data_IF_771974153441
#
_entry.id   IF_771974153441
#
_cell.length_a   1.000
_cell.length_b   1.000
_cell.length_c   1.000
_cell.angle_alpha   90.00
_cell.angle_beta   90.00
_cell.angle_gamma   90.00
#
_symmetry.space_group_name_H-M   'P 1'
#
loop_
_entity.id
_entity.type
_entity.pdbx_description
1 polymer ?
#
# COMPACT_ATOMS: atom_id res chain seq x y z
N UNK A 1 36.54 20.99 16.19
CA UNK A 1 36.17 19.62 16.77
C UNK A 1 34.60 19.22 17.16
N UNK A 2 33.78 19.68 15.79
CA UNK A 2 32.39 19.27 15.65
C UNK A 2 31.45 18.49 14.52
N UNK A 3 32.76 17.12 14.17
CA UNK A 3 31.92 15.85 13.50
C UNK A 3 31.92 14.93 13.84
N UNK A 4 31.89 14.28 14.94
CA UNK A 4 31.68 13.33 15.59
C UNK A 4 30.18 13.34 16.02
N UNK A 5 29.26 13.53 15.99
CA UNK A 5 27.73 13.43 16.98
C UNK A 5 27.06 13.17 15.31
N UNK A 6 27.42 13.56 14.34
CA UNK A 6 26.35 13.20 13.44
C UNK A 6 26.49 11.68 12.36
N UNK A 7 27.23 11.01 13.10
CA UNK A 7 27.89 9.59 12.77
C UNK A 7 27.14 8.86 13.55
N UNK A 8 27.27 9.07 14.48
CA UNK A 8 26.32 8.12 15.24
C UNK A 8 24.78 7.97 15.81
N UNK A 9 24.23 8.73 15.22
CA UNK A 9 22.70 8.98 14.80
C UNK A 9 22.22 8.43 13.52
N UNK A 10 23.33 8.22 12.32
CA UNK A 10 23.06 7.89 11.29
C UNK A 10 22.58 6.38 11.54
N UNK A 11 23.82 6.03 12.39
CA UNK A 11 24.17 4.23 12.53
C UNK A 11 23.37 3.79 13.72
N UNK A 12 22.51 4.52 14.39
CA UNK A 12 21.48 4.36 15.32
C UNK A 12 20.37 4.16 14.54
N UNK A 13 19.70 5.01 13.55
CA UNK A 13 19.07 4.55 12.42
C UNK A 13 18.46 3.56 11.47
N UNK A 14 19.27 3.37 11.15
CA UNK A 14 20.09 2.43 10.53
C UNK A 14 19.90 1.16 10.71
N UNK A 15 20.29 0.77 12.32
CA UNK A 15 19.93 -0.29 13.21
C UNK A 15 18.69 -0.34 13.72
N UNK A 16 18.23 0.29 13.56
CA UNK A 16 16.33 0.39 13.85
C UNK A 16 15.86 -0.41 12.75
N UNK A 17 16.27 -0.23 11.17
CA UNK A 17 15.49 -0.45 10.13
C UNK A 17 16.07 -1.81 9.57
N UNK A 18 17.25 -2.34 10.43
CA UNK A 18 18.05 -3.50 9.52
C UNK A 18 17.24 -4.83 10.13
N UNK A 19 16.00 -4.92 11.05
CA UNK A 19 15.70 -6.04 11.16
C UNK A 19 13.90 -6.28 10.45
N UNK A 20 13.79 -5.19 9.48
CA UNK A 20 12.75 -6.00 8.82
C UNK A 20 13.41 -5.92 7.40
N UNK A 21 13.48 -6.88 6.71
CA UNK A 21 13.49 -7.26 5.26
C UNK A 21 12.44 -6.16 4.42
N UNK A 22 13.26 -5.12 4.38
CA UNK A 22 12.62 -3.58 3.63
C UNK A 22 12.24 -4.87 2.44
N UNK A 23 11.34 -4.90 1.09
CA UNK A 23 10.95 -5.36 0.39
C UNK A 23 11.72 -4.77 -1.29
N UNK A 24 13.33 -4.83 -0.96
CA UNK A 24 14.24 -4.59 -1.88
C UNK A 24 15.42 -5.75 -1.70
N UNK A 25 14.75 -7.18 -2.43
CA UNK A 25 15.66 -7.70 -3.21
C UNK A 25 15.32 -7.45 -5.10
N UNK A 26 16.67 -6.80 -4.96
CA UNK A 26 17.44 -7.25 -6.12
C UNK A 26 17.81 -8.54 -6.61
N UNK A 27 16.53 -9.25 -7.26
CA UNK A 27 16.65 -10.57 -6.86
C UNK A 27 16.01 -11.09 -8.09
N UNK A 28 16.11 -10.79 -9.16
CA UNK A 28 15.64 -12.05 -10.31
C UNK A 28 14.45 -12.52 -10.33
N UNK A 29 13.61 -12.55 -11.14
CA UNK A 29 12.24 -12.96 -12.18
C UNK A 29 12.64 -14.58 -12.49
N UNK A 30 12.16 -15.03 -12.20
CA UNK A 30 12.40 -16.61 -12.63
C UNK A 30 11.00 -16.44 -14.01
N UNK A 31 11.80 -16.67 -15.04
CA UNK A 31 11.22 -16.39 -16.37
C UNK A 31 10.31 -17.53 -16.63
N UNK A 32 9.09 -17.75 -16.69
CA UNK A 32 8.42 -18.67 -17.35
C UNK A 32 7.11 -18.34 -18.52
N UNK A 33 7.61 -18.33 -19.68
CA UNK A 33 7.28 -17.47 -21.24
C UNK A 33 7.79 -16.07 -21.74
N UNK A 34 7.70 -16.67 -22.51
CA UNK A 34 8.54 -14.55 -23.82
C UNK A 34 7.23 -13.98 -23.23
N UNK A 35 7.42 -13.35 -22.05
CA UNK A 35 6.42 -11.68 -21.93
C UNK A 35 7.41 -11.35 -21.30
N UNK A 36 8.27 -9.74 -21.71
CA UNK A 36 8.84 -8.95 -21.55
C UNK A 36 8.29 -8.49 -19.92
N UNK A 37 9.10 -9.33 -18.85
CA UNK A 37 8.53 -8.07 -17.43
C UNK A 37 8.60 -7.00 -17.42
N UNK A 38 7.43 -6.89 -16.50
CA UNK A 38 7.46 -5.03 -15.79
C UNK A 38 8.94 -5.05 -15.52
N UNK A 39 9.21 -3.40 -15.96
CA UNK A 39 10.23 -2.57 -15.75
C UNK A 39 10.15 -1.26 -14.43
N UNK A 40 11.08 -2.06 -13.34
CA UNK A 40 10.43 -0.72 -12.44
C UNK A 40 11.88 0.03 -12.36
N UNK A 41 12.48 1.07 -12.13
CA UNK A 41 12.96 2.06 -12.58
C UNK A 41 12.77 3.40 -11.33
N UNK A 42 13.34 3.22 -10.30
CA UNK A 42 13.33 3.71 -9.31
C UNK A 42 14.36 4.92 -8.93
N UNK A 43 14.36 5.91 -9.39
CA UNK A 43 15.25 7.10 -9.11
C UNK A 43 15.20 7.44 -7.81
N UNK A 44 14.77 7.39 -7.02
CA UNK A 44 14.20 8.32 -5.73
C UNK A 44 14.81 7.46 -4.65
N UNK A 45 14.59 6.27 -5.13
CA UNK A 45 14.63 5.19 -3.59
C UNK A 45 14.14 4.95 -2.95
N UNK A 46 14.25 5.08 -1.43
CA UNK A 46 14.02 4.87 -0.43
C UNK A 46 14.42 6.47 0.51
N UNK A 47 13.57 6.93 1.03
CA UNK A 47 14.08 8.32 2.15
C UNK A 47 13.81 7.72 3.19
N UNK A 48 13.77 8.19 4.40
CA UNK A 48 13.25 8.14 5.82
C UNK A 48 12.14 8.46 5.84
N UNK A 49 11.53 7.42 6.19
CA UNK A 49 9.45 8.02 6.28
C UNK A 49 9.33 8.91 8.07
N UNK A 50 10.28 9.32 8.45
CA UNK A 50 10.07 10.23 9.55
C UNK A 50 11.68 10.48 10.07
N UNK A 51 11.36 11.73 10.15
CA UNK A 51 12.22 12.83 10.94
C UNK A 51 12.57 13.36 12.37
N UNK A 52 13.71 13.83 12.90
CA UNK A 52 13.60 14.21 14.31
C UNK A 52 13.97 15.62 14.29
N UNK A 53 12.92 15.97 15.10
CA UNK A 53 12.60 17.57 14.53
C UNK A 53 12.24 18.07 16.02
N UNK A 54 12.87 19.64 16.28
CA UNK A 54 13.21 20.08 17.71
C UNK A 54 11.58 20.74 17.82
N UNK A 55 11.07 20.33 18.91
CA UNK A 55 9.76 21.45 18.83
C UNK A 55 9.70 22.49 19.25
N UNK A 56 8.43 23.47 19.36
CA UNK A 56 8.39 24.24 19.58
C UNK A 56 8.80 24.75 21.37
N UNK A 57 8.61 23.41 22.08
CA UNK A 57 8.30 23.50 23.57
C UNK A 57 10.23 23.32 23.80
N UNK A 58 11.03 23.17 23.01
CA UNK A 58 12.21 22.42 22.85
C UNK A 58 12.65 20.71 23.25
N UNK A 59 11.71 20.46 23.28
CA UNK A 59 11.85 18.86 23.06
C UNK A 59 11.91 18.49 21.57
N UNK A 60 12.93 17.03 21.75
CA UNK A 60 12.81 16.37 20.24
C UNK A 60 11.50 15.43 20.81
N UNK A 61 11.23 15.51 19.09
CA UNK A 61 10.15 14.75 18.49
C UNK A 61 10.56 13.55 17.52
N UNK A 62 9.85 12.35 17.25
CA UNK A 62 10.65 12.05 15.83
C UNK A 62 9.05 12.14 15.49
N UNK A 63 9.19 12.81 13.71
CA UNK A 63 7.36 12.99 13.12
C UNK A 63 7.79 12.31 11.72
N UNK A 64 6.59 11.73 10.74
CA UNK A 64 6.37 11.44 10.24
C UNK A 64 6.50 12.01 9.13
N UNK A 65 7.27 11.85 8.11
CA UNK A 65 7.67 12.88 6.99
C UNK A 65 6.50 12.55 5.77
N UNK A 66 5.88 13.58 5.69
CA UNK A 66 5.07 13.48 4.69
C UNK A 66 5.68 13.80 2.92
N UNK A 67 4.96 12.71 1.93
CA UNK A 67 5.70 13.38 0.68
C UNK A 67 4.28 13.30 -0.52
N UNK A 68 4.56 14.20 -0.93
CA UNK A 68 3.26 14.55 -2.00
C UNK A 68 3.95 14.19 -3.77
N UNK A 69 2.95 13.10 -4.02
CA UNK A 69 3.33 12.56 -5.51
C UNK A 69 2.48 12.68 -6.68
N UNK A 70 2.78 12.90 -7.76
CA UNK A 70 1.72 12.84 -9.13
C UNK A 70 1.69 11.25 -9.32
N UNK A 71 0.89 10.56 -10.04
CA UNK A 71 1.31 9.29 -10.47
C UNK A 71 0.61 9.35 -11.69
N UNK A 72 0.86 9.18 -12.73
CA UNK A 72 0.58 9.67 -14.21
C UNK A 72 0.64 8.15 -14.81
N UNK A 73 -0.69 8.10 -15.72
CA UNK A 73 -0.75 6.27 -16.52
C UNK A 73 -1.14 6.63 -17.96
N UNK A 74 -0.15 6.11 -18.84
CA UNK A 74 -0.17 6.76 -20.10
C UNK A 74 0.31 8.13 -20.25
N UNK A 75 1.28 8.94 -19.40
CA UNK A 75 1.23 10.19 -19.21
C UNK A 75 0.19 11.55 -19.15
N UNK A 76 -0.73 10.63 -18.97
CA UNK A 76 -1.94 10.94 -18.36
C UNK A 76 -1.90 11.53 -17.17
N UNK A 77 -2.50 12.67 -16.31
CA UNK A 77 -2.38 12.54 -14.72
C UNK A 77 -3.97 11.45 -13.96
N UNK A 78 -3.23 10.37 -13.44
CA UNK A 78 -4.24 9.60 -12.67
C UNK A 78 -4.98 10.20 -11.02
N UNK A 79 -3.62 10.15 -10.56
CA UNK A 79 -3.60 10.49 -9.10
C UNK A 79 -2.78 11.75 -8.60
N UNK A 80 -3.06 12.05 -7.46
CA UNK A 80 -2.50 13.06 -6.33
C UNK A 80 -2.62 12.31 -5.02
N UNK A 81 -1.05 12.22 -4.70
CA UNK A 81 -1.26 11.34 -3.52
C UNK A 81 0.02 11.74 -2.56
N UNK A 82 -0.62 11.78 -1.31
CA UNK A 82 0.27 12.26 0.07
C UNK A 82 0.39 11.14 0.75
N UNK A 83 1.62 10.72 0.84
CA UNK A 83 2.13 9.49 1.53
C UNK A 83 3.47 9.24 2.19
N UNK A 84 4.08 8.61 3.02
CA UNK A 84 5.32 8.66 3.37
C UNK A 84 6.18 7.92 2.02
N UNK A 85 7.76 8.46 2.49
CA UNK A 85 8.47 8.65 0.71
C UNK A 85 9.24 7.07 0.66
N UNK A 86 8.47 6.28 1.14
CA UNK A 86 8.62 4.85 0.87
C UNK A 86 7.97 3.97 -0.04
N UNK A 87 8.46 3.08 -0.82
CA UNK A 87 7.67 2.10 -1.65
C UNK A 87 6.22 2.86 -2.80
N UNK A 88 7.08 3.80 -3.08
CA UNK A 88 6.19 5.07 -3.91
C UNK A 88 6.09 4.19 -5.80
N UNK A 89 6.91 2.89 -6.01
CA UNK A 89 6.75 2.50 -7.19
C UNK A 89 5.73 1.28 -6.68
N UNK A 90 5.32 0.74 -6.10
CA UNK A 90 4.50 -0.02 -5.39
C UNK A 90 3.72 0.55 -4.63
N UNK A 91 2.96 1.88 -4.30
CA UNK A 91 2.11 2.61 -4.00
C UNK A 91 1.27 2.63 -5.44
N UNK A 92 1.94 3.24 -6.38
CA UNK A 92 1.39 3.25 -7.56
C UNK A 92 0.44 2.13 -8.28
N UNK A 93 1.50 0.99 -8.38
CA UNK A 93 0.66 -0.04 -9.15
C UNK A 93 -0.26 -0.82 -7.93
N UNK A 94 -0.22 -0.84 -6.64
CA UNK A 94 -1.09 -1.14 -5.53
C UNK A 94 -2.50 -0.10 -6.05
N UNK A 95 -2.21 0.85 -6.12
CA UNK A 95 -3.47 1.88 -6.00
C UNK A 95 -3.98 1.75 -7.61
N UNK A 96 -3.43 1.29 -8.45
CA UNK A 96 -3.85 1.39 -9.87
C UNK A 96 -4.87 0.04 -9.47
N UNK A 97 -4.57 -1.22 -9.64
CA UNK A 97 -5.08 -2.14 -9.09
C UNK A 97 -6.33 -2.13 -8.22
N UNK A 98 -6.08 -1.74 -6.90
CA UNK A 98 -7.25 -1.35 -6.13
C UNK A 98 -8.67 -0.55 -6.43
N UNK A 99 -8.07 0.64 -7.43
CA UNK A 99 -9.01 1.46 -8.05
C UNK A 99 -9.78 0.83 -9.17
N UNK A 100 -9.27 0.03 -9.72
CA UNK A 100 -9.80 -0.87 -11.08
C UNK A 100 -8.82 -0.23 -12.30
N UNK A 101 -7.85 0.11 -12.30
CA UNK A 101 -7.28 0.95 -13.32
C UNK A 101 -6.72 -0.46 -14.48
N UNK A 102 -6.25 -1.29 -13.71
CA UNK A 102 -5.56 -2.67 -14.07
C UNK A 102 -6.48 -3.62 -13.47
N UNK A 103 -5.98 -4.85 -13.93
CA UNK A 103 -7.26 -6.28 -13.42
C UNK A 103 -5.87 -7.30 -12.89
N UNK A 104 -4.38 -6.67 -13.45
CA UNK A 104 -3.43 -7.75 -13.20
C UNK A 104 -1.94 -6.78 -13.99
N UNK A 105 -0.52 -6.98 -12.68
CA UNK A 105 0.23 -6.66 -13.04
C UNK A 105 0.91 -6.75 -14.63
N UNK A 106 0.55 -7.62 -15.80
CA UNK A 106 0.87 -8.23 -16.35
C UNK A 106 0.70 -6.67 -17.72
N UNK A 107 -0.36 -6.00 -17.51
CA UNK A 107 -1.02 -4.62 -18.05
C UNK A 107 0.13 -3.83 -17.75
N UNK A 108 0.77 -3.63 -16.91
CA UNK A 108 2.15 -3.00 -16.58
C UNK A 108 3.64 -3.02 -17.64
N UNK A 109 3.95 -2.18 -18.39
CA UNK A 109 5.00 -2.12 -19.11
C UNK A 109 6.01 -2.18 -17.76
N UNK A 110 6.06 -0.60 -17.65
CA UNK A 110 7.00 0.03 -16.69
C UNK A 110 6.26 0.92 -15.55
N UNK A 111 7.33 1.10 -14.54
CA UNK A 111 7.20 2.24 -13.47
C UNK A 111 8.21 3.01 -13.64
N UNK A 112 8.03 4.26 -13.35
CA UNK A 112 9.06 5.06 -13.59
C UNK A 112 8.98 5.95 -11.95
N UNK A 113 10.01 6.24 -11.34
CA UNK A 113 10.23 7.28 -10.06
C UNK A 113 11.30 8.17 -10.76
N UNK A 114 10.46 9.46 -10.93
CA UNK A 114 11.83 10.53 -10.84
C UNK A 114 12.84 10.54 -9.70
N UNK A 115 13.93 11.49 -9.88
CA UNK A 115 14.72 11.73 -8.60
C UNK A 115 14.45 12.25 -7.33
N UNK A 116 13.56 13.30 -7.51
CA UNK A 116 12.56 13.37 -6.43
C UNK A 116 11.55 12.95 -5.85
N UNK A 117 11.14 11.36 -6.39
CA UNK A 117 9.82 11.37 -6.10
C UNK A 117 8.58 11.78 -6.09
N UNK A 118 8.47 13.16 -7.04
CA UNK A 118 7.42 13.73 -6.86
C UNK A 118 6.16 13.41 -8.67
N UNK A 119 7.08 12.79 -9.11
CA UNK A 119 6.31 11.85 -10.27
C UNK A 119 6.87 10.67 -10.16
N UNK A 120 5.15 10.09 -10.27
CA UNK A 120 4.95 8.17 -10.74
C UNK A 120 4.93 8.08 -11.69
N UNK A 121 5.36 7.18 -12.95
CA UNK A 121 4.67 7.19 -14.47
C UNK A 121 4.67 5.74 -14.76
N UNK A 122 3.33 5.04 -14.99
CA UNK A 122 3.19 4.22 -15.07
C UNK A 122 2.83 4.14 -16.50
N UNK A 123 3.22 3.21 -17.25
CA UNK A 123 3.23 3.01 -18.61
C UNK A 123 2.40 1.50 -19.00
N UNK A 124 0.86 1.23 -19.40
CA UNK A 124 0.80 0.09 -19.64
C UNK A 124 0.69 -0.41 -20.90
N UNK A 125 0.95 -1.80 -21.26
CA UNK A 125 0.90 -2.05 -22.52
C UNK A 125 -0.09 -1.91 -23.61
N UNK A 126 -1.34 -1.42 -22.88
CA UNK A 126 -2.28 -1.34 -23.72
C UNK A 126 -3.28 0.43 -23.31
N UNK A 127 -3.95 0.83 -24.40
CA UNK A 127 -4.51 2.49 -24.01
C UNK A 127 -5.54 2.32 -22.78
N UNK A 128 -5.73 2.93 -22.04
CA UNK A 128 -6.84 2.87 -20.91
C UNK A 128 -8.54 3.39 -21.64
N UNK A 129 -8.96 2.30 -21.67
CA UNK A 129 -10.36 2.40 -22.02
C UNK A 129 -11.08 3.97 -21.33
N UNK A 130 -11.45 4.87 -22.27
CA UNK A 130 -12.05 5.68 -22.14
C UNK A 130 -13.74 5.54 -20.96
N UNK A 131 -13.75 6.20 -20.32
CA UNK A 131 -15.35 6.76 -19.86
C UNK A 131 -16.62 7.98 -20.64
N UNK A 132 -17.42 7.05 -20.85
CA UNK A 132 -18.31 8.37 -21.05
C UNK A 132 -18.66 9.27 -20.38
N UNK A 133 -18.90 8.54 -19.18
CA UNK A 133 -19.03 9.70 -17.93
C UNK A 133 -18.44 9.24 -16.63
N UNK A 134 -17.83 9.78 -16.16
CA UNK A 134 -17.50 9.00 -14.88
C UNK A 134 -17.91 10.01 -13.98
N UNK A 135 -18.52 9.16 -12.98
CA UNK A 135 -19.08 10.05 -11.56
C UNK A 135 -18.15 9.83 -10.06
N UNK A 136 -18.05 11.02 -9.79
CA UNK A 136 -16.66 11.65 -8.84
C UNK A 136 -17.40 10.84 -7.91
N UNK A 137 -16.66 10.08 -7.07
CA UNK A 137 -16.80 9.25 -5.87
C UNK A 137 -16.42 10.08 -4.76
N UNK A 138 -16.27 10.91 -3.96
CA UNK A 138 -15.84 11.43 -2.65
C UNK A 138 -14.81 10.48 -1.84
N UNK A 139 -13.93 10.34 -1.59
CA UNK A 139 -13.09 9.43 -0.90
C UNK A 139 -13.73 9.48 0.74
N UNK A 140 -13.86 8.86 1.61
CA UNK A 140 -14.32 9.15 3.33
C UNK A 140 -13.09 9.79 3.92
N UNK A 141 -11.85 9.45 3.70
CA UNK A 141 -10.25 9.85 4.19
C UNK A 141 -10.20 11.55 3.74
N UNK A 142 -9.52 12.11 5.09
CA UNK A 142 -9.43 13.74 5.23
C UNK A 142 -8.11 14.31 4.72
N UNK A 143 -7.81 13.38 3.57
CA UNK A 143 -6.47 13.36 2.96
C UNK A 143 -6.45 13.64 1.54
N UNK A 144 -5.87 15.05 1.07
CA UNK A 144 -6.09 15.48 -0.30
C UNK A 144 -5.79 14.12 -1.44
N UNK A 145 -5.98 13.16 -1.16
CA UNK A 145 -6.00 12.15 -2.27
C UNK A 145 -7.00 12.04 -3.29
N UNK A 146 -6.84 13.60 -4.17
CA UNK A 146 -7.79 13.58 -5.01
C UNK A 146 -7.56 12.58 -6.25
N UNK A 147 -8.59 11.55 -6.79
CA UNK A 147 -8.53 10.91 -7.78
C UNK A 147 -9.57 12.16 -8.41
N UNK A 148 -8.40 12.44 -9.90
CA UNK A 148 -8.61 13.16 -10.08
C UNK A 148 -9.77 12.59 -11.14
N UNK A 149 -11.20 13.36 -11.75
CA UNK A 149 -12.20 12.19 -12.49
C UNK A 149 -11.72 11.20 -13.15
N UNK A 150 -11.47 10.07 -13.06
CA UNK A 150 -11.23 9.02 -13.87
C UNK A 150 -11.84 8.93 -14.98
N UNK A 151 -10.98 9.25 -16.13
CA UNK A 151 -11.94 9.19 -17.63
C UNK A 151 -11.65 7.99 -17.79
N UNK A 152 -11.66 6.77 -16.83
CA UNK A 152 -11.43 5.47 -17.44
C UNK A 152 -12.52 4.72 -16.95
N UNK A 153 -13.40 3.84 -17.97
CA UNK A 153 -14.20 2.70 -17.17
C UNK A 153 -13.87 1.45 -16.45
N UNK A 154 -14.14 1.69 -15.41
CA UNK A 154 -13.51 0.66 -14.22
C UNK A 154 -14.37 -0.21 -14.27
N UNK A 155 -13.79 -1.46 -14.54
CA UNK A 155 -14.62 -3.44 -14.72
C UNK A 155 -15.16 -3.26 -13.43
N UNK A 156 -16.23 -4.04 -13.42
CA UNK A 156 -17.34 -4.33 -12.54
C UNK A 156 -16.57 -4.90 -11.45
N UNK A 157 -16.77 -4.91 -10.67
CA UNK A 157 -16.61 -5.67 -9.00
C UNK A 157 -16.53 -6.85 -9.11
N UNK A 158 -16.06 -8.05 -8.76
CA UNK A 158 -16.28 -9.30 -9.22
C UNK A 158 -16.05 -9.89 -7.73
N UNK A 159 -16.62 -11.38 -7.31
CA UNK A 159 -16.74 -12.16 -6.35
C UNK A 159 -14.84 -12.29 -6.35
N UNK A 160 -14.62 -12.47 -4.88
CA UNK A 160 -13.42 -12.65 -4.49
C UNK A 160 -12.87 -14.46 -4.16
N UNK A 161 -12.25 -14.92 -4.64
CA UNK A 161 -12.08 -16.12 -4.30
C UNK A 161 -12.13 -16.93 -3.31
N UNK A 162 -13.04 -18.34 -2.99
CA UNK A 162 -13.46 -18.69 -1.64
C UNK A 162 -12.77 -19.36 -0.97
N UNK A 163 -11.90 -18.95 0.12
CA UNK A 163 -10.75 -19.74 0.73
C UNK A 163 -11.00 -20.04 2.20
N UNK A 164 -10.75 -21.51 2.74
CA UNK A 164 -11.06 -21.06 4.47
C UNK A 164 -9.83 -20.45 4.78
N UNK A 165 -9.75 -19.91 5.42
CA UNK A 165 -8.56 -19.03 6.35
C UNK A 165 -8.33 -19.54 7.55
N UNK A 166 -7.43 -20.25 8.20
CA UNK A 166 -7.34 -20.15 9.28
C UNK A 166 -7.27 -19.66 10.41
N UNK A 167 -8.46 -19.98 11.70
CA UNK A 167 -7.96 -18.91 12.70
C UNK A 167 -6.30 -17.92 13.32
N UNK A 168 -5.89 -19.53 13.39
CA UNK A 168 -3.71 -18.93 13.42
C UNK A 168 -3.43 -18.33 12.38
N UNK A 169 -4.00 -17.94 11.18
CA UNK A 169 -3.54 -16.76 10.38
C UNK A 169 -4.28 -15.05 10.64
N UNK A 170 -5.36 -15.21 11.22
CA UNK A 170 -5.67 -14.26 12.15
C UNK A 170 -5.09 -13.57 13.23
N UNK A 171 -4.73 -14.42 14.22
CA UNK A 171 -4.21 -14.20 15.25
C UNK A 171 -2.41 -13.96 15.14
N UNK A 172 -1.93 -14.37 14.41
CA UNK A 172 -0.70 -14.53 13.85
C UNK A 172 -0.48 -12.66 13.05
N UNK A 173 -1.67 -12.54 12.38
CA UNK A 173 -1.53 -11.07 11.80
C UNK A 173 -1.90 -10.03 13.19
N UNK A 174 -2.85 -10.62 14.03
CA UNK A 174 -3.39 -9.50 15.08
C UNK A 174 -2.20 -9.30 16.16
N UNK A 175 -1.15 -10.35 16.03
CA UNK A 175 -0.22 -10.70 17.31
C UNK A 175 0.84 -9.33 16.78
N UNK A 176 1.13 -10.00 15.25
CA UNK A 176 2.23 -8.74 14.69
C UNK A 176 1.97 -7.31 14.87
N UNK A 177 0.40 -6.99 14.84
CA UNK A 177 -0.27 -5.66 14.76
C UNK A 177 0.04 -4.76 15.96
N UNK A 178 -0.28 -5.45 16.68
CA UNK A 178 -0.45 -5.45 18.60
C UNK A 178 1.10 -5.06 18.79
N UNK A 179 2.18 -5.50 18.82
CA UNK A 179 3.85 -5.05 18.59
C UNK A 179 3.85 -3.79 17.90
N UNK A 180 3.19 -3.49 16.89
CA UNK A 180 3.26 -2.02 16.23
C UNK A 180 4.32 -2.36 15.41
N UNK A 181 3.94 -1.56 14.25
CA UNK A 181 5.66 -1.46 13.11
C UNK A 181 6.54 -0.29 13.17
N UNK A 182 7.83 -0.49 13.16
CA UNK A 182 8.53 0.38 13.41
C UNK A 182 8.34 2.02 13.53
N UNK A 183 7.73 2.23 12.08
CA UNK A 183 7.51 3.78 12.14
C UNK A 183 6.20 4.53 12.80
N UNK A 184 5.27 3.78 12.89
CA UNK A 184 4.47 3.36 14.03
C UNK A 184 4.60 3.88 15.67
N UNK A 185 5.51 3.07 15.60
CA UNK A 185 5.91 2.94 17.20
C UNK A 185 6.84 4.82 17.19
N UNK A 186 7.59 4.89 16.48
CA UNK A 186 8.50 6.11 15.88
C UNK A 186 7.80 7.35 16.52
N UNK A 187 6.51 7.05 15.14
CA UNK A 187 6.03 8.38 15.46
C UNK A 187 4.40 8.87 16.00
N UNK A 188 4.08 7.58 15.87
CA UNK A 188 2.05 7.25 16.10
C UNK A 188 1.27 7.86 15.45
N UNK A 189 1.95 8.48 13.97
CA UNK A 189 1.24 9.36 13.61
C UNK A 189 0.71 8.13 12.10
N UNK A 190 1.03 7.32 11.75
CA UNK A 190 0.49 5.99 10.75
C UNK A 190 -0.23 5.52 10.35
N UNK A 191 -0.29 4.66 9.97
CA UNK A 191 -1.30 3.21 9.51
C UNK A 191 -0.61 2.61 9.16
N UNK A 192 -0.88 0.99 9.37
CA UNK A 192 -0.02 -0.01 8.75
C UNK A 192 -0.81 -1.06 8.06
N UNK A 193 -0.61 -1.50 7.23
CA UNK A 193 -0.78 -2.99 6.49
C UNK A 193 -0.47 -4.12 6.60
N UNK A 194 -0.60 -5.22 6.67
CA UNK A 194 -0.01 -6.70 6.89
C UNK A 194 -0.40 -7.44 5.53
N UNK A 195 0.18 -7.72 4.88
CA UNK A 195 0.09 -9.27 4.08
C UNK A 195 0.37 -10.35 4.00
N UNK A 196 -0.09 -11.52 4.10
CA UNK A 196 -0.04 -12.88 4.67
C UNK A 196 -0.26 -13.85 3.85
N UNK A 197 0.59 -14.70 3.40
CA UNK A 197 0.26 -15.93 2.53
C UNK A 197 0.71 -17.49 3.23
N UNK A 198 0.07 -17.85 3.21
CA UNK A 198 1.01 -19.59 3.80
C UNK A 198 1.03 -19.68 5.25
N UNK A 199 0.29 -18.64 6.25
CA UNK A 199 0.89 -18.09 7.61
C UNK A 199 2.06 -17.73 8.04
N UNK A 200 2.26 -16.91 6.93
CA UNK A 200 4.06 -16.25 6.78
C UNK A 200 3.47 -15.08 6.67
N UNK A 201 3.66 -13.84 7.16
CA UNK A 201 3.82 -12.30 6.63
C UNK A 201 4.55 -12.04 5.94
N UNK A 202 4.10 -11.87 4.80
CA UNK A 202 5.23 -11.51 3.67
C UNK A 202 5.59 -10.15 3.95
N UNK A 203 4.63 -9.31 3.95
CA UNK A 203 4.82 -7.67 3.67
C UNK A 203 4.55 -7.09 4.69
N UNK A 204 4.93 -5.83 5.35
CA UNK A 204 4.90 -4.58 6.37
C UNK A 204 4.92 -3.58 6.16
N UNK A 205 3.67 -2.92 5.62
CA UNK A 205 3.74 -1.86 4.79
C UNK A 205 2.91 -0.23 6.15
N UNK A 206 3.54 0.54 6.10
CA UNK A 206 3.36 1.62 6.59
C UNK A 206 3.43 2.77 5.83
N UNK A 207 2.18 3.95 5.80
CA UNK A 207 2.24 5.20 5.22
C UNK A 207 1.13 6.06 5.95
N UNK A 208 1.16 7.50 6.36
CA UNK A 208 0.06 8.29 6.67
C UNK A 208 -1.39 7.83 6.40
N UNK A 209 -1.68 7.38 5.38
CA UNK A 209 -3.26 7.04 4.77
C UNK A 209 -3.25 5.52 5.11
N UNK A 210 -4.50 5.11 5.66
CA UNK A 210 -4.74 3.81 5.64
C UNK A 210 -4.81 3.37 4.31
N UNK A 211 -5.56 3.61 3.49
CA UNK A 211 -5.27 3.37 2.08
C UNK A 211 -4.22 2.95 0.75
N UNK A 212 -3.34 4.38 1.08
CA UNK A 212 -1.55 3.86 0.86
C UNK A 212 -1.07 2.79 1.31
N UNK A 213 -1.10 2.65 2.70
CA UNK A 213 -0.70 1.59 3.31
C UNK A 213 -1.15 0.08 2.88
N UNK A 214 -2.55 0.04 2.41
CA UNK A 214 -2.93 -1.06 1.55
C UNK A 214 -2.43 -1.22 0.36
N UNK A 215 -2.58 -0.13 -0.62
CA UNK A 215 -1.97 -0.04 -1.75
C UNK A 215 -0.77 -0.96 -1.96
N UNK A 216 0.41 -0.19 -1.30
CA UNK A 216 2.04 -0.90 -1.01
C UNK A 216 2.20 -2.14 -0.60
N UNK A 217 1.10 -2.50 0.33
CA UNK A 217 1.35 -4.10 0.63
C UNK A 217 0.56 -4.77 -0.70
N UNK A 218 -0.61 -4.64 -1.56
CA UNK A 218 -0.66 -5.04 -2.57
C UNK A 218 0.05 -5.12 -3.52
N UNK A 219 1.21 -3.64 -3.68
CA UNK A 219 1.76 -3.14 -4.73
C UNK A 219 3.31 -4.39 -4.42
N UNK A 220 3.43 -4.28 -3.39
CA UNK A 220 4.63 -5.44 -2.88
C UNK A 220 4.53 -6.88 -3.54
N UNK A 221 2.83 -6.99 -3.77
CA UNK A 221 2.91 -8.37 -3.84
C UNK A 221 2.70 -8.86 -5.78
N UNK A 222 2.32 -7.54 -6.13
CA UNK A 222 2.11 -7.26 -7.79
C UNK A 222 3.64 -7.32 -8.11
N UNK A 223 4.37 -6.74 -7.58
CA UNK A 223 6.05 -6.55 -8.17
C UNK A 223 6.62 -7.68 -7.40
N UNK A 224 6.19 -8.91 -7.02
CA UNK A 224 7.06 -9.83 -6.20
C UNK A 224 6.45 -10.82 -7.04
N UNK A 225 5.57 -10.84 -7.88
CA UNK A 225 4.32 -11.81 -8.45
C UNK A 225 3.69 -12.83 -7.77
N UNK A 226 3.27 -12.35 -6.70
CA UNK A 226 2.75 -12.93 -5.19
C UNK A 226 1.14 -13.44 -5.53
N UNK A 227 0.34 -14.42 -5.70
CA UNK A 227 -0.93 -14.42 -6.09
C UNK A 227 -1.55 -13.79 -4.68
N UNK A 228 -2.60 -12.63 -5.20
CA UNK A 228 -3.03 -12.29 -4.05
C UNK A 228 -4.75 -12.88 -3.69
N UNK A 229 -4.75 -13.82 -4.74
CA UNK A 229 -5.87 -14.74 -4.18
C UNK A 229 -5.79 -15.60 -3.17
N UNK A 230 -4.39 -15.95 -3.10
CA UNK A 230 -3.91 -16.69 -1.83
C UNK A 230 -3.57 -16.12 -0.26
N UNK A 231 -3.78 -14.48 -0.25
CA UNK A 231 -3.45 -13.66 0.12
C UNK A 231 -4.21 -13.60 1.22
N UNK A 232 -4.25 -12.86 2.73
CA UNK A 232 -5.07 -11.88 3.31
C UNK A 232 -4.22 -10.73 4.09
N UNK A 233 -4.92 -9.69 3.98
CA UNK A 233 -4.54 -8.27 4.56
C UNK A 233 -5.00 -8.17 5.73
N UNK A 234 -4.41 -7.71 6.67
CA UNK A 234 -4.39 -7.00 7.65
C UNK A 234 -4.60 -5.14 7.73
N UNK A 235 -5.52 -4.73 8.08
CA UNK A 235 -5.10 -3.04 8.18
C UNK A 235 -5.53 -2.51 9.23
N UNK A 236 -4.75 -1.32 10.14
CA UNK A 236 -4.59 -1.04 11.19
C UNK A 236 -5.67 0.43 11.37
N UNK A 237 -6.50 0.19 10.06
CA UNK A 237 -6.97 0.86 9.41
C UNK A 237 -8.56 1.39 9.75
N UNK A 238 -9.85 2.20 10.31
CA UNK A 238 -11.07 1.88 9.38
C UNK A 238 -11.69 1.23 8.62
N UNK A 239 -12.57 0.23 8.22
CA UNK A 239 -13.30 -0.34 7.34
C UNK A 239 -14.00 -0.16 6.72
N UNK A 240 -14.41 1.36 6.23
CA UNK A 240 -15.52 1.78 5.46
C UNK A 240 -15.23 0.88 4.38
N UNK A 241 -16.67 1.40 3.02
CA UNK A 241 -16.97 0.80 2.07
C UNK A 241 -15.85 0.96 1.05
N UNK A 242 -15.56 2.22 0.77
CA UNK A 242 -13.84 2.34 -0.19
C UNK A 242 -12.52 1.03 0.53
N UNK A 243 -12.58 0.96 1.30
CA UNK A 243 -11.17 -0.01 1.91
C UNK A 243 -11.54 -1.79 1.59
N UNK A 244 -13.13 -1.86 1.53
CA UNK A 244 -13.61 -2.98 1.40
C UNK A 244 -13.65 -3.33 -0.03
N UNK A 245 -14.01 -2.01 -0.98
CA UNK A 245 -14.02 -2.08 -2.29
C UNK A 245 -12.22 -2.59 -2.85
N UNK A 246 -11.59 -1.74 -2.13
CA UNK A 246 -10.09 -1.82 -2.51
C UNK A 246 -9.69 -3.57 -2.26
N UNK A 247 -10.21 -3.79 -1.14
CA UNK A 247 -9.85 -5.76 -0.98
C UNK A 247 -10.28 -6.68 -2.06
N UNK A 248 -11.71 -6.00 -2.37
CA UNK A 248 -12.47 -6.72 -3.35
C UNK A 248 -11.40 -7.02 -4.67
N UNK A 249 -11.49 -5.35 -5.47
CA UNK A 249 -10.66 -5.05 -6.31
C UNK A 249 -8.74 -6.04 -6.02
N UNK A 250 -8.29 -6.14 -5.59
CA UNK A 250 -6.96 -6.66 -5.10
C UNK A 250 -7.45 -8.31 -5.30
N UNK A 251 -8.69 -9.23 -5.06
CA UNK A 251 -8.83 -10.31 -5.24
C UNK A 251 -8.43 -11.00 -4.00
N UNK A 252 -8.66 -10.23 -2.78
CA UNK A 252 -7.95 -11.27 -1.47
C UNK A 252 -8.98 -11.82 -1.26
N UNK A 253 -9.07 -13.13 -0.68
CA UNK A 253 -10.25 -13.67 0.40
C UNK A 253 -10.94 -12.70 1.74
N UNK A 254 -10.02 -12.56 2.22
CA UNK A 254 -10.32 -11.93 3.61
C UNK A 254 -9.56 -10.86 3.68
N UNK A 255 -10.06 -9.90 4.43
CA UNK A 255 -9.78 -8.62 5.29
C UNK A 255 -9.58 -8.89 6.89
N UNK A 256 -8.77 -8.65 7.18
CA UNK A 256 -8.16 -8.51 8.86
C UNK A 256 -8.15 -6.97 9.75
N UNK A 257 -8.92 -6.69 10.50
CA UNK A 257 -9.02 -4.81 11.12
C UNK A 257 -8.96 -5.43 12.17
N UNK A 258 -8.26 -4.39 13.31
CA UNK A 258 -8.43 -4.01 14.68
C UNK A 258 -9.47 -3.13 14.78
N UNK A 259 -10.26 -2.41 13.98
CA UNK A 259 -11.70 -1.07 13.83
C UNK A 259 -12.47 -1.29 13.46
N UNK A 260 -14.44 -1.67 13.51
CA UNK A 260 -14.91 -1.83 12.98
C UNK A 260 -15.34 -1.50 11.75
N UNK A 261 -16.12 -2.34 10.99
CA UNK A 261 -16.20 -1.66 9.86
C UNK A 261 -17.89 -0.84 9.84
N UNK A 262 -18.08 -0.31 8.79
CA UNK A 262 -19.37 0.27 8.66
C UNK A 262 -20.59 -0.88 8.23
N UNK A 263 -21.55 -0.67 9.07
CA UNK A 263 -22.97 -1.53 7.99
C UNK A 263 -22.74 -1.65 5.91
N UNK A 264 -22.85 -0.86 5.53
CA UNK A 264 -22.65 -1.08 3.76
C UNK A 264 -21.57 -1.39 3.68
N UNK A 265 -20.11 -1.83 4.80
CA UNK A 265 -18.90 -1.72 4.37
C UNK A 265 -19.37 -3.93 4.38
N UNK A 266 -20.13 -4.06 5.78
CA UNK A 266 -20.31 -5.66 5.76
C UNK A 266 -20.90 -6.52 4.61
N UNK A 267 -22.27 -4.80 4.45
CA UNK A 267 -23.03 -5.38 3.30
C UNK A 267 -21.97 -5.64 1.67
N UNK A 268 -21.65 -4.69 1.43
CA UNK A 268 -20.63 -5.12 0.18
C UNK A 268 -19.15 -6.49 0.38
N UNK A 269 -18.59 -6.67 1.71
CA UNK A 269 -18.16 -7.63 1.86
C UNK A 269 -18.70 -9.17 1.98
N UNK A 270 -19.96 -9.20 2.14
CA UNK A 270 -21.10 -10.43 1.97
C UNK A 270 -21.49 -10.42 0.23
N UNK A 271 -21.86 -9.49 0.26
CA UNK A 271 -22.07 -9.60 -1.22
C UNK A 271 -21.09 -10.29 -2.52
N UNK A 272 -19.67 -9.81 -2.27
CA UNK A 272 -18.64 -10.05 -2.94
C UNK A 272 -18.10 -11.08 -2.52
N UNK A 273 -18.55 -11.82 -1.21
CA UNK A 273 -17.47 -13.15 -0.46
C UNK A 273 -16.40 -12.80 0.64
N UNK A 274 -16.26 -11.50 0.46
CA UNK A 274 -14.72 -11.10 1.05
C UNK A 274 -15.20 -11.02 2.70
N UNK A 275 -14.22 -12.05 3.15
CA UNK A 275 -14.42 -12.56 4.72
C UNK A 275 -13.93 -11.62 5.44
N UNK A 276 -14.30 -10.83 6.30
CA UNK A 276 -14.07 -9.74 7.00
C UNK A 276 -13.74 -9.97 8.81
N UNK A 277 -12.60 -10.01 9.31
CA UNK A 277 -12.41 -10.57 10.18
C UNK A 277 -12.02 -8.96 11.55
N UNK A 278 -12.83 -9.09 12.36
CA UNK A 278 -12.28 -7.76 13.77
C UNK A 278 -12.28 -8.46 14.44
N UNK A 279 -10.37 -7.96 14.97
CA UNK A 279 -9.52 -8.45 16.13
C UNK A 279 -9.65 -7.38 16.99
N UNK A 280 -10.01 -6.74 17.83
CA UNK A 280 -10.20 -6.01 18.75
C UNK A 280 -9.18 -6.32 20.18
N UNK A 281 -8.41 -5.57 20.70
CA UNK A 281 -7.78 -6.34 21.65
C UNK A 281 -9.01 -6.12 22.91
N UNK A 282 -9.38 -7.34 23.82
CA UNK A 282 -10.15 -7.07 24.77
C UNK A 282 -9.31 -6.21 25.94
#
# INVERSE_FOLDING_TARGET
>A
METTRSDSLFQTAQALFSGAKACYNRGRVKQTGEEHPMQIMDQFGAAPGAESVRMPDGTERTLAAEHAAAILVNEQPAFRVVCTPELLPQLALGRLLTEGWITSADEVERVAVCAQGLKISVQLRHPLAAAEQAGQEVPSCCTDNLTLASPVRLPPLAPVPQREIPAAWVDALADAMGQGLPLYRATHAVHSCLLLREGKILYRCEDLGRHNALDKAVGCALTEGVPLAECVLFTSGRVPVDMVRKAIRAGVPALVSKSMPTVQSLELAEEYGLKLFIRQKK
#
